data_IF_958335960817
#
_entry.id   IF_958335960817
#
_cell.length_a   1.000
_cell.length_b   1.000
_cell.length_c   1.000
_cell.angle_alpha   90.00
_cell.angle_beta   90.00
_cell.angle_gamma   90.00
#
_symmetry.space_group_name_H-M   'P 1'
#
loop_
_entity.id
_entity.type
_entity.pdbx_description
1 polymer ?
#
# COMPACT_ATOMS: atom_id res chain seq x y z
N UNK A 1 5.52 11.60 1.96
CA UNK A 1 6.74 11.28 0.79
C UNK A 1 6.54 9.22 2.18
N UNK A 2 5.89 9.21 1.78
CA UNK A 2 5.79 7.67 2.35
C UNK A 2 6.78 6.28 2.22
N UNK A 3 7.02 5.48 3.14
CA UNK A 3 7.92 4.49 3.21
C UNK A 3 6.79 3.59 4.02
N UNK A 4 7.23 2.04 3.69
CA UNK A 4 6.86 1.27 4.40
C UNK A 4 8.11 -0.24 4.36
N UNK A 5 8.19 -1.02 4.94
CA UNK A 5 8.93 -2.19 4.87
C UNK A 5 7.66 -3.32 5.62
N UNK A 6 7.94 -4.25 5.06
CA UNK A 6 6.61 -5.51 5.44
C UNK A 6 7.37 -6.90 4.83
N UNK A 7 6.85 -7.83 5.14
CA UNK A 7 6.76 -9.48 4.70
C UNK A 7 5.94 -9.63 3.38
N UNK A 8 6.46 -9.96 1.90
CA UNK A 8 5.66 -10.53 1.00
C UNK A 8 6.39 -11.78 0.61
N UNK A 9 5.27 -12.62 0.12
CA UNK A 9 5.91 -14.42 -0.19
C UNK A 9 7.40 -14.59 0.61
N UNK A 10 7.08 -14.45 1.54
CA UNK A 10 8.47 -15.16 2.96
C UNK A 10 9.62 -14.35 2.91
N UNK A 11 9.55 -13.32 1.91
CA UNK A 11 10.96 -12.30 2.05
C UNK A 11 10.86 -10.76 2.10
N UNK A 12 11.48 -9.81 2.83
CA UNK A 12 11.46 -8.66 3.42
C UNK A 12 11.27 -7.96 1.85
N UNK A 13 10.22 -6.84 2.03
CA UNK A 13 10.26 -5.80 1.03
C UNK A 13 9.92 -4.61 1.45
N UNK A 14 10.66 -3.40 0.95
CA UNK A 14 10.79 -2.33 1.14
C UNK A 14 9.95 -1.43 0.27
N UNK A 15 9.17 -0.56 0.02
CA UNK A 15 8.20 0.37 -0.39
C UNK A 15 8.80 1.92 -0.41
N UNK A 16 9.44 2.39 -0.98
CA UNK A 16 9.50 3.85 -1.05
C UNK A 16 8.99 4.74 -2.40
N UNK A 17 8.06 5.86 -1.72
CA UNK A 17 7.28 6.90 -2.60
C UNK A 17 8.13 7.91 -2.74
N UNK A 18 8.55 8.77 -3.81
CA UNK A 18 9.68 9.56 -4.10
C UNK A 18 9.55 10.24 -5.18
N UNK A 19 9.93 11.58 -5.46
CA UNK A 19 10.13 12.53 -6.42
C UNK A 19 11.20 12.07 -6.71
N UNK A 20 11.31 12.18 -8.27
CA UNK A 20 12.49 12.07 -8.87
C UNK A 20 13.24 13.45 -9.38
N UNK A 21 14.39 13.81 -8.99
CA UNK A 21 14.57 14.94 -9.43
C UNK A 21 14.27 16.44 -9.01
N UNK A 22 14.57 17.45 -8.99
CA UNK A 22 14.48 18.94 -8.50
C UNK A 22 13.10 19.25 -9.09
N UNK A 23 12.40 18.33 -9.71
CA UNK A 23 10.96 19.20 -10.43
C UNK A 23 10.19 19.83 -9.55
N UNK A 24 10.31 21.20 -9.12
CA UNK A 24 8.69 21.63 -8.16
C UNK A 24 7.56 20.92 -8.59
N UNK A 25 6.73 20.06 -8.24
CA UNK A 25 5.13 19.64 -8.61
C UNK A 25 5.65 18.55 -9.83
N UNK A 26 7.00 18.09 -9.76
CA UNK A 26 6.61 16.68 -10.45
C UNK A 26 5.92 15.10 -9.73
N UNK A 27 5.65 14.36 -10.69
CA UNK A 27 5.03 13.27 -10.34
C UNK A 27 6.12 12.58 -9.66
N UNK A 28 5.83 11.62 -8.35
CA UNK A 28 6.33 10.69 -7.65
C UNK A 28 6.16 9.63 -8.18
N UNK A 29 7.30 9.00 -7.85
CA UNK A 29 7.58 7.14 -8.57
C UNK A 29 7.42 6.58 -7.25
N UNK A 30 7.22 4.95 -7.40
CA UNK A 30 6.90 3.81 -6.32
C UNK A 30 8.36 2.51 -6.93
N UNK A 31 8.87 3.22 -5.71
CA UNK A 31 9.86 2.04 -5.63
C UNK A 31 9.92 0.32 -4.92
N UNK A 32 9.88 -0.32 -5.42
CA UNK A 32 9.83 -1.83 -4.61
C UNK A 32 10.98 -2.39 -4.36
N UNK A 33 11.91 -2.82 -2.87
CA UNK A 33 13.01 -3.59 -3.04
C UNK A 33 12.61 -4.80 -2.69
N UNK A 34 13.34 -5.59 -2.62
CA UNK A 34 13.49 -6.59 -1.91
C UNK A 34 15.02 -7.28 -0.80
N UNK A 35 14.63 -7.75 0.23
CA UNK A 35 16.13 -8.10 0.70
C UNK A 35 15.98 -9.54 0.40
N UNK A 36 17.19 -10.53 -0.30
CA UNK A 36 16.92 -11.62 -1.01
C UNK A 36 16.47 -12.93 0.01
N UNK A 37 17.19 -12.74 1.21
CA UNK A 37 17.38 -13.69 2.61
C UNK A 37 18.16 -13.11 3.73
N UNK A 38 17.87 -13.64 4.57
CA UNK A 38 17.88 -13.24 6.11
C UNK A 38 19.70 -13.15 6.21
N UNK A 39 20.47 -13.40 5.20
CA UNK A 39 21.92 -13.14 5.22
C UNK A 39 22.47 -11.83 4.50
N UNK A 40 21.49 -11.22 3.11
CA UNK A 40 21.52 -10.10 2.97
C UNK A 40 21.74 -9.14 3.61
N UNK A 41 22.40 -8.19 3.21
CA UNK A 41 22.85 -6.73 3.62
C UNK A 41 22.44 -6.01 2.72
N UNK A 42 22.13 -5.98 1.34
CA UNK A 42 22.18 -5.14 0.49
C UNK A 42 20.47 -5.59 -0.19
N UNK A 43 19.83 -4.13 -0.18
CA UNK A 43 18.35 -4.52 -1.16
C UNK A 43 18.49 -4.04 -2.40
N UNK A 44 18.07 -5.26 -2.87
CA UNK A 44 18.01 -5.42 -4.70
C UNK A 44 16.00 -4.65 -5.40
N UNK A 45 16.52 -3.46 -6.04
CA UNK A 45 15.50 -2.76 -6.54
C UNK A 45 14.98 -3.94 -7.82
N UNK A 46 13.57 -3.99 -7.33
CA UNK A 46 13.02 -4.98 -8.89
C UNK A 46 12.12 -4.57 -9.58
N UNK A 47 11.33 -3.34 -9.02
CA UNK A 47 10.32 -2.12 -9.93
C UNK A 47 10.31 -1.43 -9.32
N UNK A 48 10.05 -0.24 -10.61
CA UNK A 48 10.35 1.17 -10.10
C UNK A 48 9.13 1.39 -11.05
N UNK A 49 7.97 2.61 -10.96
CA UNK A 49 6.94 3.08 -12.15
C UNK A 49 6.72 4.63 -11.63
N UNK A 50 6.71 5.16 -11.93
CA UNK A 50 5.60 6.47 -11.92
C UNK A 50 4.16 6.71 -11.70
N UNK A 51 3.96 7.44 -10.37
CA UNK A 51 2.04 7.40 -10.88
C UNK A 51 1.38 7.93 -11.85
N UNK A 52 2.47 8.99 -12.65
CA UNK A 52 1.73 9.33 -14.19
C UNK A 52 1.57 7.82 -15.07
N UNK A 53 2.42 7.10 -15.03
CA UNK A 53 2.30 5.96 -15.72
C UNK A 53 0.73 5.06 -15.02
N UNK A 54 0.78 5.06 -13.73
CA UNK A 54 -0.22 4.44 -13.14
C UNK A 54 -1.55 5.53 -13.81
N UNK A 55 -1.60 6.21 -13.06
CA UNK A 55 -2.63 7.14 -13.53
C UNK A 55 -3.06 7.09 -15.65
N UNK A 56 -2.54 6.85 -16.28
CA UNK A 56 -2.20 7.21 -17.34
C UNK A 56 -2.94 5.90 -18.27
N UNK A 57 -3.15 4.68 -17.03
CA UNK A 57 -3.33 3.16 -17.60
C UNK A 57 -4.86 3.42 -17.20
N UNK A 58 -5.32 2.60 -18.35
CA UNK A 58 -6.83 2.41 -18.41
C UNK A 58 -7.80 1.79 -17.11
N UNK A 59 -6.59 0.84 -16.40
CA UNK A 59 -7.37 0.45 -15.52
C UNK A 59 -7.35 1.19 -13.89
N UNK A 60 -7.05 2.62 -14.51
CA UNK A 60 -7.00 3.47 -12.96
C UNK A 60 -8.13 4.09 -13.44
N UNK A 61 -8.14 4.95 -15.00
CA UNK A 61 -9.08 5.72 -15.51
C UNK A 61 -10.55 4.59 -15.12
N UNK A 62 -10.64 3.59 -15.34
CA UNK A 62 -11.92 3.02 -14.83
C UNK A 62 -12.37 2.70 -13.32
N UNK A 63 -11.31 3.19 -12.57
CA UNK A 63 -11.86 3.16 -10.82
C UNK A 63 -12.19 4.50 -10.73
N UNK A 64 -12.83 5.52 -11.64
CA UNK A 64 -12.84 7.04 -11.57
C UNK A 64 -12.19 7.64 -10.30
N UNK A 65 -11.45 7.32 -9.62
CA UNK A 65 -10.76 8.17 -8.86
C UNK A 65 -9.73 9.37 -9.69
N UNK A 66 -9.74 10.31 -8.44
CA UNK A 66 -9.28 11.57 -8.90
C UNK A 66 -7.85 11.38 -9.17
N UNK A 67 -6.61 12.05 -10.32
CA UNK A 67 -5.50 12.50 -10.29
C UNK A 67 -4.91 12.46 -9.37
N UNK A 68 -4.53 12.30 -7.94
CA UNK A 68 -3.68 12.55 -6.92
C UNK A 68 -2.79 11.74 -6.22
N UNK A 69 -1.70 11.99 -5.14
CA UNK A 69 -1.05 12.12 -4.51
C UNK A 69 -1.86 10.61 -3.87
N UNK A 70 -2.01 9.40 -3.77
CA UNK A 70 -2.36 7.99 -2.72
C UNK A 70 -1.14 8.20 -1.48
N UNK A 71 -2.05 7.90 -0.27
CA UNK A 71 -1.12 7.29 0.94
C UNK A 71 -0.97 5.80 0.73
N UNK A 72 0.74 5.52 1.11
CA UNK A 72 0.84 4.15 1.05
C UNK A 72 0.21 3.56 2.30
N UNK A 73 -0.84 2.32 1.79
CA UNK A 73 -1.55 1.60 3.05
C UNK A 73 -0.73 0.27 3.56
N UNK A 74 -0.21 -1.00 2.53
CA UNK A 74 0.35 -2.01 2.75
C UNK A 74 1.04 -2.75 1.43
N UNK A 75 2.01 -3.94 1.91
CA UNK A 75 2.71 -4.80 0.82
C UNK A 75 1.44 -5.57 0.87
N UNK A 76 0.99 -6.01 -0.25
CA UNK A 76 0.59 -7.44 -0.59
C UNK A 76 1.40 -8.59 0.18
N UNK A 77 0.70 -9.49 1.13
CA UNK A 77 1.51 -10.39 2.04
C UNK A 77 1.81 -11.50 0.86
N UNK A 78 0.77 -11.70 -0.14
CA UNK A 78 1.30 -13.18 -1.05
C UNK A 78 2.24 -12.63 -2.25
N UNK A 79 1.46 -11.56 -2.98
CA UNK A 79 1.99 -10.91 -4.58
C UNK A 79 2.59 -9.31 -4.46
N UNK A 80 4.36 -10.38 -4.08
CA UNK A 80 5.11 -8.58 -3.84
C UNK A 80 5.11 -7.68 -5.19
N UNK A 81 4.62 -8.25 -6.00
CA UNK A 81 4.11 -7.17 -7.31
C UNK A 81 3.23 -6.04 -6.87
N UNK A 82 2.42 -6.49 -5.58
CA UNK A 82 1.17 -5.66 -5.47
C UNK A 82 1.46 -4.88 -4.22
N UNK A 83 0.91 -3.50 -4.59
CA UNK A 83 1.25 -2.42 -3.56
C UNK A 83 -0.16 -1.45 -2.84
N UNK A 84 -0.57 -1.60 -1.66
CA UNK A 84 -2.07 -0.92 -1.97
C UNK A 84 -1.52 0.48 -1.36
N UNK A 85 -2.53 1.06 -2.10
CA UNK A 85 -2.62 2.57 -1.56
C UNK A 85 -4.04 3.02 -1.03
N UNK A 86 -4.39 4.38 -0.35
CA UNK A 86 -5.39 4.53 0.16
C UNK A 86 -5.59 6.19 -0.63
N UNK A 87 -6.54 6.14 -1.22
CA UNK A 87 -7.09 7.53 -1.74
C UNK A 87 -8.41 7.70 -1.56
N UNK A 88 -8.78 9.42 -0.90
CA UNK A 88 -9.90 9.52 -0.05
C UNK A 88 -10.84 8.52 0.34
N UNK A 89 -11.64 7.98 0.31
CA UNK A 89 -12.78 6.16 0.74
C UNK A 89 -12.35 4.93 0.14
N UNK A 90 -11.33 4.98 -0.80
CA UNK A 90 -10.90 4.29 -1.48
C UNK A 90 -10.11 3.51 -1.48
N UNK A 91 -9.30 2.22 -1.14
CA UNK A 91 -8.53 1.65 -1.32
C UNK A 91 -7.88 0.59 -2.59
N UNK A 92 -6.76 0.51 -3.21
CA UNK A 92 -6.78 0.03 -4.44
C UNK A 92 -5.22 -0.51 -4.26
N UNK A 93 -5.03 -1.89 -5.22
CA UNK A 93 -3.89 -2.34 -5.31
C UNK A 93 -3.17 -2.19 -6.75
N UNK A 94 -2.09 -1.44 -7.04
CA UNK A 94 -1.19 -1.33 -7.75
C UNK A 94 0.04 -2.18 -8.39
N UNK A 95 -0.42 -3.15 -9.28
CA UNK A 95 0.86 -4.05 -9.68
C UNK A 95 1.02 -2.81 -10.08
N UNK A 96 2.47 -2.83 -9.65
CA UNK A 96 3.81 -2.38 -9.89
C UNK A 96 4.40 -2.59 -11.02
N UNK A 97 4.42 -4.28 -11.47
CA UNK A 97 5.24 -4.46 -12.45
C UNK A 97 4.51 -4.28 -13.50
N UNK A 98 3.31 -4.54 -13.61
CA UNK A 98 2.26 -4.68 -14.40
C UNK A 98 1.52 -3.04 -14.98
N UNK A 99 2.43 -1.98 -13.95
CA UNK A 99 1.73 -1.03 -13.73
C UNK A 99 0.55 -0.56 -14.12
N UNK A 100 0.20 -1.13 -13.54
CA UNK A 100 -1.45 -0.98 -13.57
C UNK A 100 -2.53 -1.24 -12.37
N UNK A 101 -3.89 -0.44 -12.14
CA UNK A 101 -4.57 -1.17 -11.19
C UNK A 101 -4.96 -2.51 -11.09
N UNK A 102 -5.14 -3.38 -10.00
CA UNK A 102 -5.98 -4.59 -10.06
C UNK A 102 -6.87 -4.94 -9.15
N UNK A 103 -7.26 -3.98 -7.96
CA UNK A 103 -8.47 -3.89 -7.54
C UNK A 103 -8.51 -2.85 -7.08
N UNK A 104 -9.87 -2.30 -6.57
CA UNK A 104 -10.11 -1.35 -6.18
C UNK A 104 -11.68 -1.35 -5.49
N UNK A 105 -11.58 -0.67 -4.04
CA UNK A 105 -12.36 -1.26 -2.65
C UNK A 105 -13.06 0.37 -2.11
N UNK A 106 -14.03 0.66 -2.24
CA UNK A 106 -14.49 1.33 -0.63
C UNK A 106 -14.24 0.44 0.35
N UNK A 107 -13.76 1.69 1.15
CA UNK A 107 -12.89 1.35 2.33
C UNK A 107 -13.64 2.42 3.67
N UNK A 108 -14.36 1.49 4.31
CA UNK A 108 -15.38 2.24 5.29
C UNK A 108 -14.08 1.95 6.62
N UNK A 109 -13.65 2.91 6.86
CA UNK A 109 -12.86 3.67 8.41
C UNK A 109 -13.02 3.22 9.36
N UNK A 110 -13.35 2.14 9.87
CA UNK A 110 -14.30 2.20 11.56
C UNK A 110 -12.65 2.29 12.28
N UNK A 111 -12.93 3.33 12.45
CA UNK A 111 -11.59 4.14 13.13
C UNK A 111 -10.68 3.39 14.38
N UNK A 112 -9.81 4.40 14.27
CA UNK A 112 -8.97 5.36 14.40
C UNK A 112 -7.49 5.60 13.90
N UNK A 113 -7.44 7.19 14.63
CA UNK A 113 -7.00 8.60 13.98
C UNK A 113 -6.44 8.72 13.01
N UNK A 114 -6.76 9.94 12.64
CA UNK A 114 -6.01 10.47 11.08
C UNK A 114 -4.59 10.64 11.20
N UNK A 115 -3.68 10.13 12.29
CA UNK A 115 -2.36 10.98 12.38
C UNK A 115 -1.24 9.51 12.15
N UNK A 116 -1.67 8.52 12.47
CA UNK A 116 -1.54 7.04 12.78
C UNK A 116 -1.59 5.94 11.89
N UNK A 117 -1.45 6.07 10.65
CA UNK A 117 -1.74 5.01 9.49
C UNK A 117 -0.41 4.67 9.13
N UNK A 118 0.51 3.72 10.51
CA UNK A 118 1.57 3.31 10.20
C UNK A 118 1.55 1.21 10.40
N UNK A 119 2.01 0.83 8.71
CA UNK A 119 1.41 -0.52 8.36
C UNK A 119 1.32 -1.18 9.56
N UNK A 120 1.88 -0.71 11.08
CA UNK A 120 1.59 -1.97 12.08
C UNK A 120 0.29 -2.15 12.06
N UNK A 121 -0.41 -1.04 12.06
CA UNK A 121 -2.00 -1.21 12.03
C UNK A 121 -3.25 -2.31 11.05
N UNK A 122 -2.56 -2.37 10.05
CA UNK A 122 -2.90 -3.15 9.34
C UNK A 122 -2.93 -4.75 9.23
N UNK A 123 -3.74 -5.66 9.45
CA UNK A 123 -3.49 -6.95 9.67
C UNK A 123 -4.70 -7.67 8.64
N UNK A 124 -3.99 -8.69 7.39
CA UNK A 124 -4.27 -9.16 7.09
C UNK A 124 -5.56 -10.51 7.84
N UNK A 125 -6.84 -10.44 8.76
CA UNK A 125 -7.36 -11.56 8.94
C UNK A 125 -7.86 -12.92 8.13
N UNK A 126 -7.83 -14.22 8.38
CA UNK A 126 -7.57 -15.32 7.53
C UNK A 126 -9.43 -15.24 7.02
N UNK A 127 -9.83 -15.50 5.90
CA UNK A 127 -11.20 -16.10 5.35
C UNK A 127 -11.95 -16.93 6.40
N UNK A 128 -12.96 -16.87 6.40
CA UNK A 128 -14.07 -17.75 6.72
C UNK A 128 -15.37 -17.18 5.70
N UNK A 129 -15.88 -17.26 4.16
CA UNK A 129 -17.00 -17.17 3.62
C UNK A 129 -17.72 -15.68 3.42
N UNK A 130 -18.10 -15.54 2.34
CA UNK A 130 -18.41 -14.18 1.74
C UNK A 130 -17.59 -13.27 1.50
N UNK A 131 -16.54 -12.71 0.25
CA UNK A 131 -16.58 -12.37 -0.91
C UNK A 131 -16.07 -10.55 -0.32
N UNK A 132 -15.40 -10.34 1.05
CA UNK A 132 -15.47 -9.28 1.54
C UNK A 132 -14.58 -9.66 2.50
N UNK A 133 -12.89 -9.34 2.18
CA UNK A 133 -11.05 -8.99 2.43
C UNK A 133 -11.89 -8.03 4.17
N UNK A 134 -12.45 -8.00 4.93
CA UNK A 134 -12.57 -7.17 6.35
C UNK A 134 -10.80 -7.07 6.96
N UNK A 135 -10.12 -5.32 6.76
CA UNK A 135 -9.30 -5.24 7.24
C UNK A 135 -10.06 -4.63 8.61
N UNK A 136 -9.14 -5.61 9.79
CA UNK A 136 -9.91 -5.20 11.07
C UNK A 136 -8.30 -4.37 11.57
N UNK A 137 -8.36 -3.33 12.28
CA UNK A 137 -7.12 -2.81 12.97
C UNK A 137 -7.36 -3.28 14.31
N UNK A 138 -5.88 -3.47 14.51
CA UNK A 138 -5.73 -4.62 16.11
C UNK A 138 -5.49 -2.95 17.12
N UNK A 139 -7.16 -2.48 17.81
CA UNK A 139 -6.51 -1.78 18.75
C UNK A 139 -6.33 -1.88 19.89
N UNK A 140 -4.69 -1.47 20.55
CA UNK A 140 -4.31 -1.59 22.06
C UNK A 140 -6.25 -1.73 23.14
N UNK A 141 -5.83 -2.78 23.64
CA UNK A 141 -6.94 -2.62 24.72
C UNK A 141 -7.08 -1.51 25.70
N UNK A 142 -7.53 -0.62 25.74
CA UNK A 142 -7.63 0.62 26.71
C UNK A 142 -8.55 -0.18 27.94
N UNK A 143 -8.01 0.75 29.05
CA UNK A 143 -8.29 -0.11 30.72
C UNK A 143 -10.08 -0.16 30.69
N UNK A 144 -10.76 -0.86 31.06
CA UNK A 144 -11.88 -0.39 31.30
C UNK A 144 -12.53 0.68 31.73
N UNK A 145 -13.66 1.33 31.57
CA UNK A 145 -14.01 2.59 31.96
C UNK A 145 -14.32 1.99 33.77
N UNK A 146 -14.47 2.82 34.61
CA UNK A 146 -14.71 2.58 35.89
C UNK A 146 -16.08 2.86 36.36
N UNK A 147 -16.92 1.68 36.58
CA UNK A 147 -18.86 1.78 36.95
C UNK A 147 -18.95 3.15 37.77
#
# INVERSE_FOLDING_TARGET
MYRCVGVSAGKLRFVDTYYMGRVIGGTPNISVWTLPGPDSTEWTLEHEVSFGEIWADESYKATGLPVEIPTLALIHPENPDVVYFFLEKHMFGVDVRARKVVDCKLYDLVAPPRCAVASRFVRAGGFHNNNHQVFTSALPYGPPLPS
#
